data_IF_291467382387
#
_entry.id   IF_291467382387
#
_cell.length_a   1.000
_cell.length_b   1.000
_cell.length_c   1.000
_cell.angle_alpha   90.00
_cell.angle_beta   90.00
_cell.angle_gamma   90.00
#
_symmetry.space_group_name_H-M   'P 1'
#
loop_
_entity.id
_entity.type
_entity.pdbx_description
1 polymer ?
#
# COMPACT_ATOMS: atom_id res chain seq x y z
N UNK A 1 20.81 -6.20 4.28
CA UNK A 1 20.33 -5.77 5.69
C UNK A 1 18.96 -5.60 5.73
N UNK A 2 17.70 -5.75 5.24
CA UNK A 2 16.79 -5.44 5.13
C UNK A 2 16.29 -6.85 5.97
N UNK A 3 16.26 -8.10 5.31
CA UNK A 3 15.30 -9.59 6.14
C UNK A 3 16.25 -9.45 7.46
N UNK A 4 17.81 -9.00 7.70
CA UNK A 4 18.51 -8.81 8.82
C UNK A 4 17.81 -8.14 10.01
N UNK A 5 17.27 -6.95 9.50
CA UNK A 5 16.47 -5.88 10.45
C UNK A 5 15.18 -6.70 10.71
N UNK A 6 14.45 -7.14 9.98
CA UNK A 6 13.17 -7.91 10.44
C UNK A 6 13.40 -8.97 11.05
N UNK A 7 14.35 -10.15 11.13
CA UNK A 7 14.81 -10.76 11.85
C UNK A 7 14.99 -10.66 13.53
N UNK A 8 15.32 -9.13 13.37
CA UNK A 8 15.81 -8.58 14.57
C UNK A 8 14.38 -8.11 15.69
N UNK A 9 13.56 -7.48 14.37
CA UNK A 9 12.64 -6.50 14.67
C UNK A 9 11.20 -7.84 15.46
N UNK A 10 11.54 -8.71 14.86
CA UNK A 10 10.21 -10.21 14.57
C UNK A 10 10.76 -10.46 16.03
N UNK A 11 12.29 -10.66 16.66
CA UNK A 11 12.65 -11.28 18.08
C UNK A 11 12.58 -10.30 18.93
N UNK A 12 12.15 -9.10 18.62
CA UNK A 12 12.01 -8.20 19.62
C UNK A 12 10.61 -8.07 20.03
N UNK A 13 9.89 -8.15 19.19
CA UNK A 13 8.33 -8.41 19.02
C UNK A 13 7.66 -9.76 20.19
N UNK A 14 8.81 -10.98 20.11
CA UNK A 14 8.39 -12.12 20.48
C UNK A 14 8.90 -11.71 22.23
N UNK A 15 9.64 -10.95 22.67
CA UNK A 15 10.67 -10.53 23.61
C UNK A 15 9.72 -9.42 24.16
N UNK A 16 8.73 -8.68 23.60
CA UNK A 16 8.27 -7.36 24.13
C UNK A 16 6.72 -8.14 24.88
N UNK A 17 6.57 -9.38 24.54
CA UNK A 17 4.99 -9.91 24.39
C UNK A 17 4.36 -9.33 23.66
N UNK A 18 4.53 -9.07 22.56
CA UNK A 18 3.58 -8.46 21.00
C UNK A 18 3.29 -6.72 21.23
N UNK A 19 4.18 -6.37 21.59
CA UNK A 19 4.20 -4.86 22.00
C UNK A 19 3.76 -4.23 20.83
N UNK A 20 2.41 -3.91 20.65
CA UNK A 20 2.09 -3.10 19.28
C UNK A 20 3.00 -1.92 18.64
N UNK A 21 3.93 -1.76 19.28
CA UNK A 21 4.96 -0.80 18.27
C UNK A 21 5.71 -2.05 17.27
N UNK A 22 6.64 -2.94 17.83
CA UNK A 22 7.41 -4.12 17.45
C UNK A 22 6.72 -4.54 16.25
N UNK A 23 5.26 -5.01 16.55
CA UNK A 23 4.14 -5.41 15.23
C UNK A 23 4.26 -4.59 13.93
N UNK A 24 3.63 -3.60 14.46
CA UNK A 24 3.82 -2.44 13.32
C UNK A 24 4.54 -2.64 12.75
N UNK A 25 6.01 -2.15 13.46
CA UNK A 25 7.32 -1.79 12.66
C UNK A 25 7.65 -2.97 11.65
N UNK A 26 7.16 -4.18 12.42
CA UNK A 26 7.85 -5.37 11.55
C UNK A 26 7.07 -5.52 10.18
N UNK A 27 5.66 -4.84 10.45
CA UNK A 27 5.01 -4.73 9.13
C UNK A 27 5.27 -3.82 8.29
N UNK A 28 5.54 -2.51 8.81
CA UNK A 28 5.31 -1.52 8.02
C UNK A 28 7.02 -1.53 6.90
N UNK A 29 8.08 -2.35 7.80
CA UNK A 29 9.36 -2.28 7.34
C UNK A 29 9.22 -3.64 6.20
N UNK A 30 8.24 -4.11 6.15
CA UNK A 30 7.83 -5.32 4.74
C UNK A 30 7.52 -4.29 3.74
N UNK A 31 6.99 -3.10 3.61
CA UNK A 31 6.42 -2.59 2.45
C UNK A 31 7.94 -2.09 1.72
N UNK A 32 9.00 -1.44 2.16
CA UNK A 32 9.58 -0.94 1.47
C UNK A 32 10.70 -2.39 0.66
N UNK A 33 11.40 -3.53 1.74
CA UNK A 33 11.45 -4.35 0.86
C UNK A 33 10.71 -5.66 -0.01
N UNK A 34 9.42 -5.69 0.03
CA UNK A 34 8.51 -6.03 -0.81
C UNK A 34 8.65 -5.02 -2.28
N UNK A 35 8.93 -3.82 -2.06
CA UNK A 35 8.81 -2.21 -3.16
C UNK A 35 10.11 -2.88 -3.74
N UNK A 36 11.17 -3.15 -2.95
CA UNK A 36 12.84 -3.19 -3.40
C UNK A 36 12.61 -4.45 -4.70
N UNK A 37 12.03 -6.05 -3.79
CA UNK A 37 12.10 -6.67 -4.50
C UNK A 37 11.06 -6.58 -6.18
N UNK A 38 10.01 -5.97 -6.20
CA UNK A 38 9.23 -5.82 -7.07
C UNK A 38 9.86 -4.77 -7.94
N UNK A 39 10.86 -3.71 -7.68
CA UNK A 39 11.53 -3.32 -8.58
C UNK A 39 12.69 -3.63 -8.96
N UNK A 40 13.43 -4.72 -8.39
CA UNK A 40 14.79 -5.34 -8.62
C UNK A 40 14.19 -6.40 -10.07
N UNK A 41 12.88 -7.46 -9.64
CA UNK A 41 12.52 -8.18 -10.55
C UNK A 41 12.02 -7.64 -11.71
N UNK A 42 10.89 -6.28 -11.44
CA UNK A 42 10.96 -5.81 -13.35
C UNK A 42 12.19 -5.30 -13.58
N UNK A 43 13.07 -4.78 -13.14
CA UNK A 43 14.59 -4.23 -13.50
C UNK A 43 15.46 -5.78 -14.47
N UNK A 44 15.35 -6.95 -13.96
CA UNK A 44 15.87 -8.19 -14.49
C UNK A 44 14.83 -8.48 -15.51
N UNK A 45 13.82 -8.07 -15.32
CA UNK A 45 12.91 -8.65 -16.45
C UNK A 45 12.83 -7.74 -17.80
N UNK A 46 13.90 -6.50 -17.87
CA UNK A 46 13.50 -5.53 -18.76
C UNK A 46 12.56 -4.91 -19.08
N UNK A 47 11.35 -4.72 -18.23
CA UNK A 47 10.02 -4.62 -18.36
C UNK A 47 10.20 -3.17 -17.94
N UNK A 48 10.25 -1.77 -19.00
CA UNK A 48 9.97 -0.82 -18.24
C UNK A 48 8.59 0.17 -18.30
N UNK A 49 8.29 0.78 -17.23
CA UNK A 49 6.58 1.28 -17.41
C UNK A 49 6.80 2.58 -18.18
N UNK A 50 5.98 2.68 -18.61
CA UNK A 50 5.26 3.54 -19.89
C UNK A 50 5.36 4.84 -19.56
N UNK A 51 5.32 6.37 -20.01
CA UNK A 51 4.55 7.31 -19.23
C UNK A 51 3.30 7.17 -19.58
N UNK A 52 2.75 7.91 -18.30
CA UNK A 52 1.23 8.52 -18.55
C UNK A 52 0.93 10.15 -18.34
N UNK A 53 -0.59 10.03 -18.75
CA UNK A 53 -0.88 11.88 -19.06
C UNK A 53 -0.51 12.38 -17.11
N UNK A 54 -0.23 13.48 -17.61
CA UNK A 54 0.43 14.35 -16.32
C UNK A 54 -0.64 14.37 -15.39
N UNK A 55 -1.74 14.65 -15.46
CA UNK A 55 -2.69 13.90 -14.45
C UNK A 55 -2.91 12.75 -13.69
N UNK A 56 -2.92 11.87 -14.65
CA UNK A 56 -2.92 10.54 -14.05
C UNK A 56 -1.57 10.25 -13.18
N UNK A 57 -0.40 11.13 -13.59
CA UNK A 57 0.90 10.85 -13.33
C UNK A 57 0.42 11.47 -11.24
N UNK A 58 -0.10 12.39 -11.65
CA UNK A 58 -0.31 13.16 -10.45
C UNK A 58 -1.30 12.46 -9.56
N UNK A 59 -2.61 11.89 -9.74
CA UNK A 59 -3.19 10.99 -8.76
C UNK A 59 -2.60 9.69 -8.43
N UNK A 60 -1.42 9.18 -9.03
CA UNK A 60 -0.99 8.13 -8.91
C UNK A 60 0.57 8.63 -7.74
N UNK A 61 1.02 9.53 -7.79
CA UNK A 61 1.78 10.43 -6.83
C UNK A 61 1.03 10.30 -5.83
N UNK A 62 -0.15 10.70 -5.52
CA UNK A 62 -0.97 11.05 -4.52
C UNK A 62 -1.49 9.23 -3.57
N UNK A 63 -1.67 8.84 -4.75
CA UNK A 63 -2.31 7.29 -4.06
C UNK A 63 -1.14 6.67 -3.76
N UNK A 64 -0.03 6.35 -3.87
CA UNK A 64 1.26 5.71 -3.31
C UNK A 64 1.14 6.33 -1.54
N UNK A 65 1.54 7.54 -1.16
CA UNK A 65 1.35 7.74 0.08
C UNK A 65 0.44 7.85 0.76
N UNK A 66 -1.16 7.91 0.35
CA UNK A 66 -2.12 7.15 0.64
C UNK A 66 -2.36 5.97 1.24
N UNK A 67 -1.72 4.92 0.16
CA UNK A 67 -1.75 3.81 0.78
C UNK A 67 -0.75 3.15 1.81
N UNK A 68 0.43 3.64 1.72
CA UNK A 68 1.27 3.65 2.71
C UNK A 68 0.57 4.24 4.52
N UNK A 69 -0.33 5.83 3.98
CA UNK A 69 -1.26 6.11 5.35
C UNK A 69 -2.26 4.99 5.63
N UNK A 70 -3.00 4.42 4.82
CA UNK A 70 -4.05 3.31 5.11
C UNK A 70 -3.42 2.04 5.89
N UNK A 71 -2.22 1.22 5.47
CA UNK A 71 -1.62 0.18 5.56
C UNK A 71 -0.75 0.96 7.53
N UNK A 72 -0.77 1.92 7.39
CA UNK A 72 -0.19 2.33 8.45
C UNK A 72 -1.13 2.47 9.73
N UNK A 73 -2.10 3.67 9.32
CA UNK A 73 -3.39 2.97 10.21
C UNK A 73 -4.47 1.69 10.73
N UNK A 74 -3.94 0.75 9.77
CA UNK A 74 -4.06 -0.37 9.48
C UNK A 74 -3.48 -1.28 11.07
N UNK A 75 -2.63 -0.63 10.74
CA UNK A 75 -1.37 -1.22 12.14
C UNK A 75 -2.07 -0.96 13.49
N UNK A 76 -2.43 0.42 13.35
CA UNK A 76 -2.73 1.40 14.91
C UNK A 76 -4.24 0.51 15.24
N UNK A 77 -5.21 0.46 14.46
CA UNK A 77 -6.36 -0.36 14.31
C UNK A 77 -5.94 -1.91 15.21
N UNK A 78 -5.07 -2.27 14.35
CA UNK A 78 -4.55 -3.85 15.28
C UNK A 78 -3.96 -3.44 16.26
N UNK A 79 -3.07 -2.58 16.69
CA UNK A 79 -2.77 -2.72 18.18
C UNK A 79 -3.48 -2.08 19.26
N UNK A 80 -4.70 -1.47 18.56
CA UNK A 80 -5.39 -0.93 20.01
C UNK A 80 -6.91 -2.00 20.00
N UNK A 81 -6.94 -2.70 18.89
CA UNK A 81 -7.86 -3.98 19.15
C UNK A 81 -7.94 -4.94 20.29
N UNK A 82 -8.90 -5.36 20.99
CA UNK A 82 -9.00 -6.51 21.85
C UNK A 82 -7.98 -7.44 21.42
N UNK A 83 -7.60 -7.82 20.93
CA UNK A 83 -7.03 -9.36 20.15
C UNK A 83 -5.63 -8.61 19.43
N UNK A 84 -4.79 -8.18 20.36
CA UNK A 84 -3.33 -7.80 19.68
C UNK A 84 -2.21 -9.22 19.50
N UNK A 85 -3.29 -9.87 19.68
CA UNK A 85 -2.25 -11.73 19.58
C UNK A 85 -2.04 -12.05 20.60
N UNK A 86 -2.39 -11.75 22.01
CA UNK A 86 -2.54 -12.06 23.37
C UNK A 86 -3.85 -11.31 24.25
N UNK A 87 -4.52 -12.16 24.91
CA UNK A 87 -5.74 -11.22 25.99
C UNK A 87 -4.67 -10.09 27.06
N UNK A 88 -3.37 -10.80 26.83
CA UNK A 88 -2.32 -9.89 28.40
C UNK A 88 -1.61 -8.74 27.13
N UNK A 89 -1.88 -8.71 26.03
CA UNK A 89 -0.44 -7.87 25.22
C UNK A 89 -1.37 -6.14 25.43
N UNK A 90 0.03 -5.45 25.38
CA UNK A 90 -0.06 -3.94 25.70
C UNK A 90 -1.01 -2.94 24.28
N UNK A 91 -1.63 -2.38 24.39
CA UNK A 91 -1.99 -2.23 23.52
C UNK A 91 -1.65 0.33 23.37
N UNK A 92 -2.17 0.42 22.21
CA UNK A 92 -1.91 1.93 22.25
C UNK A 92 -2.98 2.65 23.14
N UNK A 93 -3.92 2.43 23.57
CA UNK A 93 -4.59 3.19 24.45
C UNK A 93 -5.27 4.07 23.60
N UNK A 94 -5.77 4.06 22.49
CA UNK A 94 -6.94 4.93 21.74
C UNK A 94 -7.84 3.79 21.76
N UNK A 95 -9.24 4.83 21.86
CA UNK A 95 -10.67 4.09 21.48
C UNK A 95 -10.54 3.09 19.68
N UNK A 96 -10.67 1.82 20.04
CA UNK A 96 -10.67 0.97 18.91
C UNK A 96 -11.31 1.56 17.97
N UNK A 97 -12.90 1.61 18.61
CA UNK A 97 -14.08 2.08 17.39
C UNK A 97 -13.54 3.62 16.39
N UNK A 98 -12.99 4.69 17.34
CA UNK A 98 -12.37 5.82 16.69
C UNK A 98 -11.34 5.35 15.46
N UNK A 99 -10.60 4.86 16.13
CA UNK A 99 -9.13 4.64 15.13
C UNK A 99 -9.84 3.81 13.58
N UNK A 100 -10.82 2.80 13.97
CA UNK A 100 -11.55 1.88 12.83
C UNK A 100 -12.61 2.96 12.00
N UNK A 101 -13.05 3.71 12.85
CA UNK A 101 -13.43 4.58 11.92
C UNK A 101 -12.54 5.26 10.35
N UNK A 102 -11.68 6.06 11.29
CA UNK A 102 -10.43 6.58 10.57
C UNK A 102 -9.84 6.07 9.42
N UNK A 103 -9.45 4.77 9.97
CA UNK A 103 -8.97 3.91 8.87
C UNK A 103 -10.12 3.17 8.41
N UNK A 104 -11.51 3.09 7.86
CA UNK A 104 -12.16 3.22 7.04
C UNK A 104 -12.23 4.38 6.15
N UNK A 105 -12.37 5.63 6.69
CA UNK A 105 -12.47 6.83 5.93
C UNK A 105 -11.24 7.23 4.68
N UNK A 106 -10.28 6.65 5.65
CA UNK A 106 -8.77 6.68 4.69
C UNK A 106 -8.90 5.43 3.29
N UNK A 107 -9.53 4.32 3.61
CA UNK A 107 -9.62 3.33 2.41
C UNK A 107 -10.48 3.63 1.89
N UNK A 108 -11.86 4.27 1.97
CA UNK A 108 -12.92 5.25 1.06
C UNK A 108 -11.82 5.83 0.10
N UNK A 109 -11.38 6.90 1.25
CA UNK A 109 -10.65 8.11 0.31
C UNK A 109 -9.23 7.54 -0.79
N UNK A 110 -9.22 6.27 -0.60
CA UNK A 110 -8.27 5.45 -1.88
C UNK A 110 -8.63 4.92 -2.49
N UNK A 111 -9.90 4.39 -2.93
CA UNK A 111 -10.72 3.49 -3.67
C UNK A 111 -11.61 4.88 -4.04
N UNK A 112 -11.89 5.63 -3.63
CA UNK A 112 -12.66 7.07 -4.58
C UNK A 112 -11.27 7.52 -5.48
N UNK A 113 -10.00 7.68 -4.97
CA UNK A 113 -9.51 8.19 -5.40
C UNK A 113 -8.50 7.04 -7.03
N UNK A 114 -8.61 6.03 -6.69
CA UNK A 114 -8.60 5.27 -7.70
C UNK A 114 -9.56 4.83 -8.78
N UNK A 115 -10.93 5.30 -8.33
CA UNK A 115 -12.07 5.18 -9.38
C UNK A 115 -11.63 6.38 -10.17
N UNK A 116 -10.96 7.81 -9.79
CA UNK A 116 -10.80 8.62 -10.19
C UNK A 116 -10.05 8.99 -11.12
N UNK A 117 -8.37 7.63 -10.98
CA UNK A 117 -7.61 7.78 -11.51
C UNK A 117 -7.88 6.65 -12.63
N UNK A 118 -9.04 5.93 -12.57
CA UNK A 118 -9.41 5.53 -13.76
C UNK A 118 -10.67 5.99 -14.69
N UNK A 119 -11.16 6.92 -14.22
CA UNK A 119 -12.09 8.20 -14.55
C UNK A 119 -11.15 8.55 -15.77
N UNK A 120 -10.04 9.54 -15.22
CA UNK A 120 -8.79 10.17 -15.99
C UNK A 120 -8.22 9.57 -16.96
N UNK A 121 -8.05 8.55 -16.87
CA UNK A 121 -7.19 7.09 -17.79
C UNK A 121 -8.06 7.40 -18.48
N UNK A 122 -9.23 6.75 -18.94
CA UNK A 122 -10.78 6.24 -19.72
C UNK A 122 -10.83 7.81 -20.65
N UNK A 123 -10.90 9.05 -20.19
CA UNK A 123 -11.26 10.36 -20.84
C UNK A 123 -9.52 10.68 -21.41
N UNK A 124 -8.25 10.49 -21.12
CA UNK A 124 -7.63 10.75 -21.27
C UNK A 124 -6.23 10.40 -22.29
N UNK A 125 -7.68 9.03 -22.77
CA UNK A 125 -7.15 7.73 -23.77
C UNK A 125 -6.85 8.33 -25.20
N UNK A 126 -5.40 7.86 -25.78
CA UNK A 126 -4.97 8.44 -27.02
C UNK A 126 -4.83 6.82 -27.64
N UNK A 127 -4.51 7.11 -28.89
CA UNK A 127 -3.90 5.45 -29.94
C UNK A 127 -2.71 5.07 -29.17
N UNK A 128 -1.97 5.56 -28.65
CA UNK A 128 -1.21 4.90 -27.92
C UNK A 128 -1.10 4.62 -26.09
N UNK A 129 -2.07 4.68 -25.81
CA UNK A 129 -2.74 3.97 -24.59
C UNK A 129 -2.19 2.85 -23.87
N UNK A 130 -1.15 3.17 -22.72
CA UNK A 130 -0.41 1.92 -21.89
C UNK A 130 -1.52 1.01 -21.49
N UNK A 131 -1.70 -0.23 -22.12
CA UNK A 131 -2.78 -0.84 -21.53
C UNK A 131 -2.36 -1.71 -20.33
N UNK A 132 -0.96 -1.95 -19.86
CA UNK A 132 -0.74 -2.66 -19.07
C UNK A 132 -0.65 -1.61 -17.50
N UNK A 133 -0.57 -0.45 -17.50
CA UNK A 133 -1.11 0.67 -16.13
C UNK A 133 -2.57 0.59 -16.55
N UNK A 134 -3.18 0.71 -17.06
CA UNK A 134 -5.04 0.47 -17.33
C UNK A 134 -5.19 -0.50 -16.10
N UNK A 135 -4.84 -1.75 -17.06
CA UNK A 135 -4.81 -2.97 -15.91
C UNK A 135 -4.63 -2.77 -15.01
N UNK A 136 -3.12 -2.14 -14.41
CA UNK A 136 -2.38 -2.19 -13.15
C UNK A 136 -3.70 -1.42 -12.08
N UNK A 137 -4.15 -0.42 -12.69
CA UNK A 137 -5.50 0.51 -11.63
C UNK A 137 -6.30 -0.39 -11.45
N UNK A 138 -6.67 -1.52 -12.39
CA UNK A 138 -8.45 -1.80 -11.89
C UNK A 138 -7.53 -3.05 -10.93
N UNK A 139 -6.89 -3.64 -11.32
CA UNK A 139 -6.43 -5.00 -10.48
C UNK A 139 -6.05 -4.51 -8.88
N UNK A 140 -5.25 -3.01 -8.87
CA UNK A 140 -5.60 -2.24 -7.51
C UNK A 140 -7.03 -2.17 -7.18
N UNK A 141 -8.05 -1.42 -8.17
CA UNK A 141 -9.29 -0.64 -7.25
C UNK A 141 -10.08 -2.73 -6.65
N UNK A 142 -9.68 -3.19 -7.62
CA UNK A 142 -10.16 -5.11 -7.07
C UNK A 142 -9.60 -5.54 -6.18
N UNK A 143 -8.40 -6.04 -5.44
CA UNK A 143 -7.70 -5.89 -4.26
C UNK A 143 -7.86 -5.19 -3.30
N UNK A 144 -8.43 -3.58 -3.19
CA UNK A 144 -8.97 -2.86 -2.41
C UNK A 144 -10.04 -2.75 -1.92
N UNK A 145 -10.69 -3.05 -3.09
CA UNK A 145 -12.58 -3.57 -2.73
C UNK A 145 -12.90 -4.56 -1.79
N UNK A 146 -11.19 -6.02 -2.45
CA UNK A 146 -11.93 -6.93 -1.99
C UNK A 146 -11.32 -6.93 -0.13
N UNK A 147 -10.14 -6.33 0.05
CA UNK A 147 -9.95 -6.35 1.44
C UNK A 147 -10.56 -5.19 2.29
N UNK A 148 -11.32 -4.14 1.64
CA UNK A 148 -12.15 -3.14 2.32
C UNK A 148 -13.33 -3.88 2.88
N UNK A 149 -13.87 -4.90 2.07
CA UNK A 149 -14.67 -6.06 1.83
C UNK A 149 -14.43 -6.89 3.86
N UNK A 150 -13.23 -7.05 3.26
CA UNK A 150 -12.85 -8.43 4.52
C UNK A 150 -12.62 -7.54 5.66
N UNK A 151 -12.22 -5.94 5.94
CA UNK A 151 -11.80 -5.36 7.18
C UNK A 151 -13.66 -5.18 7.58
N UNK A 152 -14.50 -4.80 6.86
CA UNK A 152 -15.67 -4.38 7.26
C UNK A 152 -16.32 -5.84 8.16
N UNK A 153 -16.42 -7.18 6.89
CA UNK A 153 -16.39 -8.03 7.97
C UNK A 153 -16.25 -8.54 9.11
N UNK A 154 -14.30 -8.39 9.33
CA UNK A 154 -13.48 -8.58 10.22
C UNK A 154 -14.02 -7.51 11.70
N UNK A 155 -14.26 -6.25 10.92
CA UNK A 155 -15.21 -5.31 11.91
C UNK A 155 -16.77 -5.74 12.91
N UNK A 156 -17.31 -6.43 11.82
CA UNK A 156 -18.63 -6.75 12.19
C UNK A 156 -18.37 -8.16 13.25
N UNK A 157 -18.07 -9.09 12.51
CA UNK A 157 -17.82 -10.39 12.91
C UNK A 157 -17.13 -10.54 14.35
N UNK A 158 -16.40 -9.37 15.11
CA UNK A 158 -15.51 -9.91 16.36
C UNK A 158 -14.27 -10.28 15.92
N UNK A 159 -13.84 -9.47 14.77
CA UNK A 159 -11.90 -10.23 14.76
C UNK A 159 -11.99 -11.62 14.58
N UNK A 160 -12.65 -12.38 14.21
CA UNK A 160 -12.10 -13.81 13.44
C UNK A 160 -11.01 -14.07 13.25
N UNK A 161 -10.08 -14.86 13.89
CA UNK A 161 -8.51 -15.27 13.70
C UNK A 161 -8.43 -15.06 11.85
N UNK A 162 -9.32 -15.88 11.53
CA UNK A 162 -9.05 -16.55 9.64
C UNK A 162 -9.30 -15.54 8.93
N UNK A 163 -10.29 -14.62 9.03
CA UNK A 163 -10.60 -13.15 8.30
C UNK A 163 -9.37 -12.08 8.55
N UNK A 164 -8.88 -11.65 10.12
CA UNK A 164 -7.68 -11.39 10.48
C UNK A 164 -6.40 -11.54 9.49
N UNK A 165 -6.30 -12.26 9.42
CA UNK A 165 -5.15 -13.33 8.79
C UNK A 165 -5.01 -13.23 7.11
N UNK A 166 -6.52 -13.33 6.75
CA UNK A 166 -6.50 -13.07 4.89
C UNK A 166 -6.50 -11.34 5.10
N UNK A 167 -6.82 -10.78 6.23
CA UNK A 167 -6.32 -9.17 6.13
C UNK A 167 -5.28 -8.70 6.42
N UNK A 168 -4.30 -9.51 6.83
CA UNK A 168 -3.14 -9.26 7.01
C UNK A 168 -2.22 -9.30 5.79
N UNK A 169 -2.82 -10.58 5.42
CA UNK A 169 -2.05 -11.00 3.84
C UNK A 169 -2.64 -10.16 2.77
N UNK A 170 -3.93 -9.97 2.44
CA UNK A 170 -4.30 -9.30 1.36
C UNK A 170 -3.62 -7.83 1.31
N UNK A 171 -3.49 -7.10 2.87
CA UNK A 171 -2.62 -5.37 2.85
C UNK A 171 -1.45 -6.14 2.14
N UNK A 172 -0.44 -6.94 2.46
CA UNK A 172 0.66 -7.26 1.46
C UNK A 172 0.24 -6.95 -0.53
N UNK A 173 -0.62 -7.87 -0.19
CA UNK A 173 -1.50 -7.58 -2.00
C UNK A 173 -1.69 -6.25 -2.18
N UNK A 174 -2.59 -5.45 -1.43
CA UNK A 174 -2.53 -4.56 -1.61
C UNK A 174 -1.33 -3.11 -1.98
N UNK A 175 -0.79 -3.11 -1.16
CA UNK A 175 0.92 -2.35 -1.21
C UNK A 175 1.67 -2.92 -2.55
N UNK A 176 1.51 -4.76 -3.00
CA UNK A 176 2.15 -5.06 -4.03
C UNK A 176 1.68 -4.24 -5.39
N UNK A 177 0.37 -4.26 -5.14
CA UNK A 177 -0.45 -3.94 -6.50
C UNK A 177 -0.34 -2.22 -6.23
N UNK A 178 -0.33 -1.27 -5.25
CA UNK A 178 0.05 -0.08 -5.74
C UNK A 178 1.37 0.29 -6.22
N UNK A 179 2.58 -0.62 -5.60
CA UNK A 179 3.95 -0.75 -6.42
C UNK A 179 3.80 -0.98 -7.56
N UNK A 180 3.10 -1.99 -8.13
CA UNK A 180 3.10 -2.64 -9.51
C UNK A 180 2.65 -1.17 -10.21
N UNK A 181 1.68 -0.89 -10.21
CA UNK A 181 1.11 0.33 -10.53
C UNK A 181 1.51 1.41 -10.79
N UNK A 182 2.96 1.92 -9.57
CA UNK A 182 3.52 2.73 -9.53
C UNK A 182 4.54 2.56 -11.26
N UNK A 183 5.19 1.20 -10.60
CA UNK A 183 6.21 1.01 -11.72
C UNK A 183 5.63 0.90 -13.10
N UNK A 184 4.53 0.62 -13.76
CA UNK A 184 3.72 -0.04 -14.65
C UNK A 184 3.72 1.88 -15.50
N UNK A 185 3.54 2.92 -14.41
CA UNK A 185 3.04 3.93 -14.71
C UNK A 185 4.61 4.88 -15.24
N UNK A 186 5.28 4.30 -14.94
CA UNK A 186 6.64 4.83 -14.85
C UNK A 186 6.44 6.02 -13.65
N UNK A 187 5.95 6.32 -12.10
CA UNK A 187 5.65 7.35 -12.13
C UNK A 187 7.25 8.02 -10.87
N UNK A 188 7.53 8.97 -11.18
CA UNK A 188 8.70 9.79 -11.00
C UNK A 188 8.32 11.00 -9.94
N UNK A 189 9.02 10.93 -8.78
CA UNK A 189 9.10 11.76 -7.70
C UNK A 189 9.68 13.40 -7.91
N UNK A 190 10.67 12.44 -8.14
CA UNK A 190 12.03 13.71 -8.96
C UNK A 190 11.51 14.20 -10.04
N UNK A 191 11.09 15.02 -10.90
CA UNK A 191 11.49 15.61 -12.04
C UNK A 191 13.13 15.94 -12.16
N UNK A 192 13.70 14.98 -13.58
CA UNK A 192 15.01 14.57 -13.91
C UNK A 192 14.86 16.46 -14.46
N UNK A 193 15.73 17.42 -14.36
CA UNK A 193 16.07 18.34 -15.26
C UNK A 193 17.00 17.71 -16.23
N UNK A 194 16.53 17.64 -17.74
CA UNK A 194 16.81 17.44 -18.46
C UNK A 194 18.24 18.24 -18.54
N UNK A 195 19.19 18.03 -18.25
CA UNK A 195 20.49 18.90 -18.80
C UNK A 195 20.69 19.09 -20.50
N UNK A 196 19.65 19.88 -20.70
CA UNK A 196 20.35 20.44 -22.05
C UNK A 196 21.40 20.23 -22.64
N UNK A 197 21.56 19.64 -23.43
CA UNK A 197 22.71 19.68 -24.24
C UNK A 197 22.59 20.68 -25.11
N UNK A 198 23.47 21.54 -24.67
CA UNK A 198 23.66 23.02 -25.16
C UNK A 198 25.14 22.43 -26.47
N UNK A 199 24.29 22.19 -27.78
CA UNK A 199 25.00 22.23 -28.75
C UNK A 199 24.85 22.90 -29.70
N UNK A 200 25.41 23.91 -29.85
CA UNK A 200 25.25 24.90 -30.68
C UNK A 200 26.34 26.50 -30.46
N UNK A 201 27.50 26.19 -30.69
CA UNK A 201 28.38 27.52 -31.19
C UNK A 201 29.96 26.61 -31.18
#
# INVERSE_FOLDING_TARGET
MGIFAQGILGGITVLTQLNPIPVAGHFLLSLPLIAGALALRQKILLKEGSPTHPTSQLLAKILIPLTVLVVTLGTVVTGSGPHAGDEQAKRFGFDPQMVSWLHADTVIALICLTIALILVNRVTRTTSTNNDFDKAVKIFLAVSLAQGTLGYIQYFTGLPELIVGLHLLGSGLVWTAAWNLKLKGNINYFTRESKGTEHGA
#
